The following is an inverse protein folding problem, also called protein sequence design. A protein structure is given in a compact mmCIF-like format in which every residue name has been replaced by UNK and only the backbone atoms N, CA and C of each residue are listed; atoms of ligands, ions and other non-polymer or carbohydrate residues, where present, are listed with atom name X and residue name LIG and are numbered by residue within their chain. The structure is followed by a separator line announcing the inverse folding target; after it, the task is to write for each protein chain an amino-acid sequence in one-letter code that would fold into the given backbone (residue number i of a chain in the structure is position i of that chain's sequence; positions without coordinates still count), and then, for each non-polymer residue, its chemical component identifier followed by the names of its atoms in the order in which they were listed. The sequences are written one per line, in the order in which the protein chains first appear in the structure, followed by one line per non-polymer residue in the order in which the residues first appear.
data_IF_086990225618
#
_entry.id   IF_086990225618
#
_cell.length_a   1.000
_cell.length_b   1.000
_cell.length_c   1.000
_cell.angle_alpha   90.00
_cell.angle_beta   90.00
_cell.angle_gamma   90.00
#
_symmetry.space_group_name_H-M   'P 1'
#
loop_
_entity.id
_entity.type
_entity.pdbx_description
1 polymer ?
#
# COMPACT_ATOMS: atom_id res chain seq x y z
N UNK A 1 15.43 -18.02 -49.94
CA UNK A 1 14.80 -16.15 -50.07
C UNK A 1 15.70 -15.50 -48.97
N UNK A 2 16.18 -14.74 -49.55
CA UNK A 2 16.91 -13.44 -48.78
C UNK A 2 16.02 -12.52 -48.21
N UNK A 3 16.21 -12.88 -46.37
CA UNK A 3 15.85 -12.21 -45.54
C UNK A 3 16.00 -10.46 -45.46
N UNK A 4 15.57 -9.72 -46.23
CA UNK A 4 15.27 -7.90 -46.20
C UNK A 4 16.12 -7.87 -44.96
N UNK A 5 17.29 -6.77 -44.70
CA UNK A 5 17.98 -6.81 -43.67
C UNK A 5 17.58 -5.43 -43.11
N UNK A 6 16.85 -4.64 -43.69
CA UNK A 6 16.51 -3.05 -43.56
C UNK A 6 14.84 -3.65 -43.08
N UNK A 7 14.58 -2.50 -41.95
CA UNK A 7 13.20 -2.41 -41.64
C UNK A 7 13.20 -1.01 -42.21
N UNK A 8 11.58 -1.38 -42.89
CA UNK A 8 11.09 -0.19 -43.66
C UNK A 8 10.32 0.97 -42.44
N UNK A 9 10.16 1.87 -42.26
CA UNK A 9 9.52 3.07 -41.83
C UNK A 9 8.32 2.40 -41.08
N UNK A 10 7.50 1.92 -42.28
CA UNK A 10 6.01 1.47 -41.11
C UNK A 10 6.15 0.13 -40.15
N UNK A 11 7.30 -0.53 -40.70
CA UNK A 11 7.93 -1.96 -39.80
C UNK A 11 8.30 -0.93 -38.18
N UNK A 12 8.90 -0.21 -38.03
CA UNK A 12 9.62 0.88 -37.18
C UNK A 12 8.72 0.84 -36.66
N UNK A 13 7.85 1.81 -37.03
CA UNK A 13 6.93 2.14 -36.47
C UNK A 13 5.57 1.29 -35.70
N UNK A 14 5.47 0.02 -36.40
CA UNK A 14 5.20 -0.87 -35.75
C UNK A 14 5.43 -1.11 -34.73
N UNK A 15 7.10 -1.35 -34.58
CA UNK A 15 7.78 -2.08 -33.77
C UNK A 15 7.66 -1.14 -32.13
N UNK A 16 7.90 -0.20 -32.68
CA UNK A 16 7.55 1.36 -31.83
C UNK A 16 6.19 0.95 -31.01
N UNK A 17 5.42 1.39 -31.43
CA UNK A 17 3.60 1.30 -30.92
C UNK A 17 3.40 -0.32 -30.22
N UNK A 18 4.02 -1.17 -30.80
CA UNK A 18 3.79 -2.81 -29.89
C UNK A 18 4.58 -3.33 -29.24
N UNK A 19 5.86 -2.29 -28.89
CA UNK A 19 6.79 -2.80 -27.97
C UNK A 19 6.30 -2.61 -26.65
N UNK A 20 6.65 -4.09 -25.67
CA UNK A 20 5.97 -3.84 -24.65
C UNK A 20 4.41 -4.14 -24.57
N UNK A 21 3.99 -4.02 -25.24
CA UNK A 21 2.23 -4.08 -25.49
C UNK A 21 2.20 -5.95 -26.06
N UNK A 22 2.24 -6.54 -27.14
CA UNK A 22 2.53 -7.39 -27.83
C UNK A 22 3.78 -8.25 -27.39
N UNK A 23 3.84 -9.77 -27.61
CA UNK A 23 4.84 -10.78 -27.28
C UNK A 23 5.68 -10.02 -28.30
N UNK A 24 7.04 -10.93 -27.85
CA UNK A 24 8.25 -10.20 -29.16
C UNK A 24 8.08 -12.01 -30.26
N UNK A 25 7.11 -12.57 -30.18
CA UNK A 25 7.03 -14.14 -30.79
C UNK A 25 6.05 -13.86 -31.69
N UNK A 26 5.12 -12.77 -31.28
CA UNK A 26 4.03 -12.17 -32.04
C UNK A 26 4.17 -10.97 -33.04
N UNK A 27 4.95 -9.85 -32.62
CA UNK A 27 5.67 -9.18 -33.27
C UNK A 27 6.58 -9.77 -34.78
N UNK A 28 7.74 -11.00 -34.05
CA UNK A 28 8.07 -11.73 -34.88
C UNK A 28 7.38 -12.42 -36.01
N UNK A 29 6.34 -12.96 -35.82
CA UNK A 29 5.38 -13.47 -36.53
C UNK A 29 4.80 -12.39 -37.76
N UNK A 30 4.22 -11.15 -37.16
CA UNK A 30 3.38 -10.06 -37.53
C UNK A 30 4.43 -9.26 -38.99
N UNK A 31 5.51 -9.20 -38.64
CA UNK A 31 6.59 -8.57 -39.81
C UNK A 31 7.08 -9.65 -40.22
N UNK A 32 7.24 -11.08 -40.49
CA UNK A 32 7.69 -12.08 -41.15
C UNK A 32 9.09 -12.45 -40.24
N UNK A 33 9.72 -12.09 -39.51
CA UNK A 33 11.16 -11.59 -38.92
C UNK A 33 11.98 -12.50 -37.92
N UNK A 34 12.87 -13.10 -38.10
CA UNK A 34 13.29 -13.57 -36.98
C UNK A 34 13.30 -12.98 -35.97
N UNK A 35 13.15 -13.19 -34.41
CA UNK A 35 13.12 -12.77 -32.80
C UNK A 35 14.52 -12.12 -32.48
N UNK A 36 15.39 -12.60 -33.30
CA UNK A 36 16.87 -12.12 -33.04
C UNK A 36 17.14 -10.61 -33.85
N UNK A 37 16.52 -10.79 -34.91
CA UNK A 37 16.21 -8.94 -35.88
C UNK A 37 15.25 -8.11 -35.08
N UNK A 38 14.66 -8.58 -34.46
CA UNK A 38 13.65 -7.98 -33.74
C UNK A 38 14.27 -7.01 -32.51
N UNK A 39 15.02 -7.99 -32.08
CA UNK A 39 15.69 -7.85 -30.69
C UNK A 39 17.12 -6.90 -30.87
N UNK A 40 17.84 -6.96 -31.80
CA UNK A 40 18.96 -6.24 -33.09
C UNK A 40 18.40 -5.04 -33.23
N UNK A 41 17.09 -4.93 -33.62
CA UNK A 41 16.36 -3.53 -33.98
C UNK A 41 16.15 -2.56 -32.84
N UNK A 42 15.18 -3.31 -31.81
CA UNK A 42 15.49 -3.00 -30.64
C UNK A 42 16.49 -2.17 -30.14
N UNK A 43 17.31 -2.78 -29.91
CA UNK A 43 18.52 -2.71 -29.35
C UNK A 43 19.22 -1.02 -30.13
N UNK A 44 18.78 -1.00 -31.68
CA UNK A 44 19.38 0.03 -32.26
C UNK A 44 18.27 1.52 -32.33
N UNK A 45 17.03 1.22 -31.90
CA UNK A 45 16.25 2.20 -31.62
C UNK A 45 15.77 2.59 -29.85
N UNK A 46 16.75 1.95 -28.81
CA UNK A 46 17.07 2.48 -27.74
C UNK A 46 15.60 2.34 -26.88
N UNK A 47 14.64 1.33 -27.14
CA UNK A 47 13.39 1.07 -27.01
C UNK A 47 13.63 0.45 -25.25
N UNK A 48 14.27 0.46 -25.06
CA UNK A 48 14.51 0.47 -23.14
C UNK A 48 14.31 -1.32 -23.11
N UNK A 49 14.07 -1.81 -21.93
CA UNK A 49 13.47 -3.22 -21.18
C UNK A 49 12.07 -3.29 -21.74
N UNK A 50 11.90 -4.65 -22.33
CA UNK A 50 10.50 -4.90 -22.63
C UNK A 50 9.42 -4.92 -21.88
N UNK A 51 9.84 -4.98 -20.07
CA UNK A 51 8.82 -4.58 -19.21
C UNK A 51 8.21 -3.14 -18.79
N UNK A 52 9.12 -2.41 -19.67
CA UNK A 52 9.30 -1.08 -18.96
C UNK A 52 8.32 -0.05 -19.46
N UNK A 53 8.00 -0.87 -21.19
CA UNK A 53 7.25 0.14 -22.47
C UNK A 53 5.65 -0.77 -22.56
N UNK A 54 5.03 -1.13 -21.31
CA UNK A 54 4.05 -1.31 -21.02
C UNK A 54 2.93 -0.25 -19.76
N UNK A 55 1.34 -0.90 -20.48
CA UNK A 55 0.90 0.15 -19.35
C UNK A 55 0.42 -0.86 -18.00
N UNK A 56 1.59 -1.54 -17.66
CA UNK A 56 1.43 -2.53 -16.40
C UNK A 56 3.32 -1.92 -16.02
N UNK A 57 2.89 -2.69 -14.70
CA UNK A 57 4.26 -2.65 -13.58
C UNK A 57 4.51 -4.25 -13.58
N UNK A 58 6.07 -4.62 -13.32
CA UNK A 58 6.24 -5.76 -12.50
C UNK A 58 5.61 -5.53 -11.16
N UNK A 59 5.26 -6.84 -10.77
CA UNK A 59 5.26 -7.11 -8.96
C UNK A 59 6.46 -6.46 -8.05
N UNK A 60 7.63 -6.84 -9.00
CA UNK A 60 8.89 -6.00 -8.50
C UNK A 60 9.06 -4.38 -8.13
N UNK A 61 8.09 -4.07 -9.20
CA UNK A 61 8.65 -2.57 -9.07
C UNK A 61 7.91 -1.90 -8.50
N UNK A 62 6.37 -2.43 -7.79
CA UNK A 62 4.96 -1.91 -7.34
C UNK A 62 6.14 -1.85 -6.13
N UNK A 63 6.37 -3.19 -5.57
CA UNK A 63 7.00 -3.24 -4.26
C UNK A 63 8.01 -2.36 -3.72
N UNK A 64 8.85 -2.59 -4.75
CA UNK A 64 10.10 -1.12 -4.78
C UNK A 64 9.29 0.52 -4.77
N UNK A 65 8.37 0.57 -5.49
CA UNK A 65 7.75 1.91 -5.19
C UNK A 65 7.43 2.18 -3.54
N UNK A 66 6.09 0.92 -3.13
CA UNK A 66 5.81 1.45 -1.90
C UNK A 66 6.66 0.93 -0.81
N UNK A 67 8.10 1.42 -1.26
CA UNK A 67 9.14 1.08 0.52
C UNK A 67 9.40 -0.25 0.61
N UNK A 68 8.75 -1.37 0.22
CA UNK A 68 8.97 -2.79 0.52
C UNK A 68 9.49 -3.75 -0.56
N UNK A 69 10.85 -3.89 0.09
CA UNK A 69 11.88 -4.51 -0.26
C UNK A 69 12.20 -5.98 0.37
N UNK A 70 11.48 -6.28 1.58
CA UNK A 70 11.43 -7.42 2.06
C UNK A 70 10.84 -7.92 2.10
N UNK A 71 10.26 -9.63 1.81
CA UNK A 71 8.94 -10.08 2.45
C UNK A 71 7.76 -10.05 1.61
N UNK A 72 8.27 -9.64 0.65
CA UNK A 72 7.21 -9.18 -0.55
C UNK A 72 6.41 -10.50 -1.01
N UNK A 73 6.81 -11.70 -1.23
CA UNK A 73 6.20 -13.46 -1.45
C UNK A 73 5.40 -13.53 -0.84
N UNK A 74 5.01 -13.09 1.14
CA UNK A 74 4.35 -13.00 1.67
C UNK A 74 3.03 -12.35 1.73
N UNK A 75 3.24 -11.51 1.36
CA UNK A 75 2.84 -10.15 1.14
C UNK A 75 2.19 -10.08 -0.13
N UNK A 76 2.31 -10.80 -1.16
CA UNK A 76 1.77 -10.90 -2.86
C UNK A 76 0.70 -11.71 -2.45
N UNK A 77 0.97 -13.11 -1.88
CA UNK A 77 0.19 -14.13 -1.93
C UNK A 77 -0.88 -14.16 -0.59
N UNK A 78 -0.82 -13.11 0.00
CA UNK A 78 -2.46 -12.32 0.74
C UNK A 78 -2.71 -11.19 0.06
N UNK A 79 -2.25 -10.60 -0.73
CA UNK A 79 -2.82 -9.59 -1.78
C UNK A 79 -3.66 -10.98 -3.08
N UNK A 80 -3.08 -11.32 -3.13
CA UNK A 80 -3.91 -12.07 -4.50
C UNK A 80 -4.90 -13.30 -4.08
N UNK A 81 -4.94 -14.04 -2.41
CA UNK A 81 -5.66 -14.10 -1.90
C UNK A 81 -7.20 -13.47 -1.53
N UNK A 82 -6.88 -11.90 -1.27
CA UNK A 82 -7.93 -11.00 -1.80
C UNK A 82 -8.40 -10.36 -3.18
N UNK A 83 -7.50 -11.49 -4.10
CA UNK A 83 -8.33 -10.73 -5.66
C UNK A 83 -7.44 -9.55 -6.23
N UNK A 84 -6.13 -9.56 -5.98
CA UNK A 84 -5.25 -8.82 -6.74
C UNK A 84 -4.90 -8.91 -7.97
N UNK A 85 -5.01 -8.03 -8.82
CA UNK A 85 -5.46 -8.50 -10.38
C UNK A 85 -3.65 -8.93 -11.12
N UNK A 86 -2.92 -9.75 -10.69
CA UNK A 86 -2.06 -10.46 -10.88
C UNK A 86 -2.08 -11.57 -12.41
N UNK A 87 -1.48 -10.47 -13.27
CA UNK A 87 -1.48 -11.40 -14.77
C UNK A 87 0.45 -11.85 -14.73
N UNK A 88 0.23 -12.76 -15.47
CA UNK A 88 1.60 -13.70 -15.88
C UNK A 88 2.19 -13.03 -17.52
N UNK A 89 2.88 -12.73 -17.89
CA UNK A 89 3.63 -12.37 -19.41
C UNK A 89 5.02 -12.76 -19.19
N UNK A 90 4.86 -13.42 -20.33
CA UNK A 90 6.06 -14.68 -20.60
C UNK A 90 7.07 -13.48 -21.77
N UNK A 91 8.19 -13.49 -21.62
CA UNK A 91 9.09 -12.47 -22.51
C UNK A 91 10.29 -13.66 -22.73
N UNK A 92 10.32 -13.80 -23.70
CA UNK A 92 11.33 -15.11 -24.30
C UNK A 92 10.66 -16.86 -23.48
N UNK A 93 12.04 -16.93 -22.96
CA UNK A 93 11.76 -18.19 -21.52
C UNK A 93 11.52 -17.91 -20.47
N UNK A 94 11.00 -16.73 -20.40
CA UNK A 94 10.84 -16.15 -18.86
C UNK A 94 9.63 -15.87 -18.01
N UNK A 95 9.11 -16.23 -17.16
CA UNK A 95 7.19 -15.46 -16.76
C UNK A 95 7.86 -14.68 -15.73
N UNK A 96 7.15 -12.75 -15.61
CA UNK A 96 6.67 -12.21 -14.93
C UNK A 96 5.38 -11.93 -14.56
N UNK A 97 5.30 -12.13 -13.36
CA UNK A 97 4.44 -11.01 -12.51
C UNK A 97 3.89 -10.03 -12.98
N UNK A 98 3.14 -9.53 -13.36
CA UNK A 98 3.06 -8.08 -14.22
C UNK A 98 1.30 -7.17 -13.48
N UNK A 99 0.92 -6.41 -13.14
CA UNK A 99 -0.52 -5.30 -13.10
C UNK A 99 -0.40 -4.47 -13.34
N UNK A 100 -1.57 -4.21 -14.30
CA UNK A 100 -2.18 -3.46 -15.12
C UNK A 100 -2.54 -1.76 -14.12
N UNK A 101 -2.16 -0.63 -14.35
CA UNK A 101 -1.66 0.31 -13.08
C UNK A 101 -3.34 0.70 -12.88
N UNK A 102 -4.72 0.64 -13.73
CA UNK A 102 -5.97 0.74 -13.66
C UNK A 102 -6.37 -0.12 -12.66
N UNK A 103 -5.92 -1.64 -13.06
CA UNK A 103 -6.34 -2.33 -11.94
C UNK A 103 -5.83 -2.64 -10.68
N UNK A 104 -4.51 -2.45 -10.71
CA UNK A 104 -3.65 -2.01 -9.34
C UNK A 104 -4.56 -0.89 -8.84
N UNK A 105 -5.24 0.32 -8.98
CA UNK A 105 -5.73 1.17 -8.40
C UNK A 105 -6.93 1.41 -7.75
N UNK A 106 -7.92 0.19 -8.64
CA UNK A 106 -9.48 -0.01 -8.34
C UNK A 106 -9.27 -1.10 -7.14
N UNK A 107 -8.26 -1.54 -7.59
CA UNK A 107 -8.12 -3.15 -5.76
C UNK A 107 -7.58 -2.34 -5.13
N UNK A 108 -6.43 -1.51 -5.02
CA UNK A 108 -5.53 -0.89 -3.60
C UNK A 108 -7.10 0.46 -3.22
N UNK A 109 -8.14 0.67 -3.59
CA UNK A 109 -8.97 1.77 -3.14
C UNK A 109 -9.76 0.78 -2.03
N UNK A 110 -10.05 -0.20 -2.74
CA UNK A 110 -11.31 -1.22 -2.19
C UNK A 110 -9.94 -1.81 -0.56
N UNK A 111 -8.70 -2.08 -0.49
CA UNK A 111 -8.01 -2.51 0.26
C UNK A 111 -7.12 -1.54 0.56
N UNK A 112 -6.94 -0.53 0.90
CA UNK A 112 -6.44 1.16 1.13
C UNK A 112 -5.89 0.82 2.31
N UNK A 113 -6.49 -0.43 3.38
CA UNK A 113 -6.36 -0.17 4.90
C UNK A 113 -4.82 -1.10 4.92
N UNK A 114 -4.70 -1.86 4.10
CA UNK A 114 -3.74 -2.95 4.10
C UNK A 114 -2.12 -2.58 3.07
N UNK A 115 -2.43 -1.45 2.66
CA UNK A 115 -1.21 -0.90 1.97
C UNK A 115 -0.62 0.43 2.31
N UNK A 116 0.64 0.30 2.38
CA UNK A 116 1.30 1.39 3.12
C UNK A 116 1.91 2.51 2.07
N UNK A 117 1.33 3.27 2.19
CA UNK A 117 1.95 4.35 1.20
C UNK A 117 2.71 5.50 1.82
N UNK A 118 3.41 5.33 2.74
CA UNK A 118 4.12 6.24 4.17
C UNK A 118 5.21 6.74 3.07
N UNK A 119 5.61 5.90 2.63
CA UNK A 119 7.26 5.56 1.44
C UNK A 119 6.89 5.99 0.11
N UNK A 120 5.71 6.14 -0.49
CA UNK A 120 5.17 5.70 -1.60
C UNK A 120 5.85 7.40 -2.47
N UNK A 121 6.35 7.29 -2.85
CA UNK A 121 7.01 8.79 -4.14
C UNK A 121 5.74 9.32 -4.78
N UNK A 122 5.39 10.56 -4.76
CA UNK A 122 4.26 11.38 -5.78
C UNK A 122 4.59 11.02 -6.82
N UNK A 123 3.39 10.45 -7.39
CA UNK A 123 3.41 9.82 -9.77
C UNK A 123 4.95 8.84 -9.48
N UNK A 124 5.28 8.16 -8.47
CA UNK A 124 5.90 7.31 -9.02
C UNK A 124 5.81 6.11 -9.90
N UNK A 125 4.45 5.47 -9.97
CA UNK A 125 4.14 4.91 -11.11
C UNK A 125 2.98 5.41 -11.80
N UNK A 126 3.37 6.45 -12.12
CA UNK A 126 2.85 7.36 -13.04
C UNK A 126 1.57 8.31 -13.03
N UNK A 127 0.69 8.78 -13.53
CA UNK A 127 -0.81 9.56 -12.94
C UNK A 127 -1.31 8.59 -11.59
N UNK A 128 -1.82 9.10 -10.58
CA UNK A 128 -2.30 8.75 -9.44
C UNK A 128 -3.31 9.20 -9.31
N UNK A 129 -4.34 8.18 -8.64
CA UNK A 129 -5.89 8.70 -8.41
C UNK A 129 -5.99 9.36 -7.08
N UNK A 130 -6.65 10.73 -6.73
CA UNK A 130 -6.66 11.48 -6.61
C UNK A 130 -6.68 11.63 -4.64
N UNK A 131 -7.89 10.41 -4.50
CA UNK A 131 -7.96 9.71 -3.33
C UNK A 131 -6.37 9.29 -2.10
N UNK A 132 -5.54 8.71 -3.13
CA UNK A 132 -4.18 8.47 -3.04
C UNK A 132 -3.42 9.19 -2.02
N UNK A 133 -3.44 11.19 -2.47
CA UNK A 133 -2.72 11.91 -1.24
C UNK A 133 -3.43 11.80 -0.12
N UNK A 134 -4.48 12.01 0.19
CA UNK A 134 -5.27 11.59 1.46
C UNK A 134 -4.73 10.23 2.06
N UNK A 135 -4.54 9.01 1.25
CA UNK A 135 -4.14 8.32 2.22
C UNK A 135 -2.62 8.04 2.70
N UNK A 136 -1.78 8.67 1.22
CA UNK A 136 -0.17 9.11 2.03
C UNK A 136 0.37 9.73 3.08
N UNK A 137 -1.17 10.76 3.17
CA UNK A 137 -0.89 12.04 4.49
C UNK A 137 -1.11 10.87 6.03
N UNK A 138 -2.19 9.88 5.39
CA UNK A 138 -2.18 9.27 6.65
C UNK A 138 -1.52 8.24 7.32
N UNK A 139 -0.78 7.53 6.43
CA UNK A 139 0.24 6.92 6.20
C UNK A 139 1.47 7.41 6.82
N UNK A 140 2.01 8.45 6.10
CA UNK A 140 2.53 9.00 7.02
C UNK A 140 2.27 9.08 8.71
N UNK A 141 1.15 10.03 8.50
CA UNK A 141 0.96 10.29 10.52
C UNK A 141 0.75 9.01 10.60
N UNK A 142 0.42 8.18 10.50
CA UNK A 142 0.75 6.70 10.95
C UNK A 142 1.90 6.37 11.57
N UNK A 143 3.08 6.28 10.44
CA UNK A 143 4.13 5.95 10.27
C UNK A 143 5.26 6.61 11.63
N UNK A 144 4.80 7.24 12.69
CA UNK A 144 5.24 8.16 13.94
C UNK A 144 4.64 6.35 15.09
N UNK A 145 3.64 5.15 14.43
CA UNK A 145 3.53 4.74 15.49
C UNK A 145 4.26 3.51 15.30
N UNK A 146 5.11 2.96 16.37
CA UNK A 146 6.24 2.00 15.87
C UNK A 146 5.57 0.25 16.02
N UNK A 147 5.65 -0.75 14.86
CA UNK A 147 5.47 -1.79 14.98
C UNK A 147 6.45 -2.82 14.88
N UNK A 148 7.51 -2.69 15.19
CA UNK A 148 8.80 -3.30 15.69
C UNK A 148 8.26 -3.75 16.60
N UNK A 149 9.06 -5.05 16.76
CA UNK A 149 9.34 -5.77 18.28
C UNK A 149 9.30 -5.10 19.46
N UNK A 150 8.74 -4.85 20.96
CA UNK A 150 9.39 -4.30 21.91
C UNK A 150 10.54 -4.83 22.08
N UNK A 151 11.17 -3.73 23.05
CA UNK A 151 12.53 -3.70 23.35
C UNK A 151 12.43 -3.93 24.98
N UNK A 152 13.23 -3.90 25.39
CA UNK A 152 13.45 -4.24 26.95
C UNK A 152 13.36 -2.52 27.88
N UNK A 153 13.59 -1.74 26.89
CA UNK A 153 13.71 -0.26 26.87
C UNK A 153 12.61 0.32 27.23
N UNK A 154 11.61 -0.08 26.22
CA UNK A 154 9.98 0.30 26.03
C UNK A 154 9.35 -0.38 27.24
N UNK A 155 9.62 -1.65 27.54
CA UNK A 155 8.82 -2.56 28.30
C UNK A 155 9.42 -1.37 29.87
N UNK A 156 10.31 -1.16 30.40
CA UNK A 156 10.86 -0.51 31.20
C UNK A 156 10.00 1.33 31.22
N UNK A 157 10.02 1.44 30.28
CA UNK A 157 9.60 2.56 29.80
C UNK A 157 7.80 2.47 30.22
N UNK A 158 7.13 1.77 29.70
CA UNK A 158 5.54 1.57 29.81
C UNK A 158 5.32 1.05 31.42
N UNK A 159 6.18 0.05 32.26
CA UNK A 159 6.08 -0.45 33.68
C UNK A 159 6.44 1.04 34.42
N UNK A 160 7.50 1.73 33.99
CA UNK A 160 7.51 3.28 35.13
C UNK A 160 6.29 4.28 34.80
N UNK A 161 5.69 4.09 33.68
CA UNK A 161 4.82 4.90 33.36
C UNK A 161 3.27 4.23 33.99
N UNK A 162 3.22 2.88 33.96
CA UNK A 162 2.09 2.33 34.76
C UNK A 162 2.09 2.62 36.21
N UNK A 163 3.01 2.53 36.80
CA UNK A 163 3.36 2.85 38.31
C UNK A 163 2.83 3.92 38.57
N UNK A 164 2.78 5.30 37.57
CA UNK A 164 2.39 6.97 38.31
C UNK A 164 1.09 6.48 38.44
N UNK A 165 0.36 5.58 38.24
CA UNK A 165 -1.24 5.74 38.14
C UNK A 165 -2.18 6.37 37.60
N UNK A 166 -1.79 7.47 36.98
CA UNK A 166 -2.02 8.76 36.45
C UNK A 166 -3.12 8.58 34.63
N UNK A 167 -2.11 7.72 33.68
CA UNK A 167 -2.47 8.19 32.61
C UNK A 167 -3.72 6.75 31.92
N UNK A 168 -3.58 6.85 31.13
CA UNK A 168 -4.93 6.64 29.89
C UNK A 168 -4.34 5.65 28.69
N UNK A 169 -5.09 4.62 28.50
CA UNK A 169 -4.16 4.06 27.22
C UNK A 169 -4.00 5.15 25.89
N UNK A 170 -5.09 6.16 26.05
CA UNK A 170 -4.75 7.08 25.44
C UNK A 170 -3.12 7.77 25.03
N UNK A 171 -3.20 8.57 26.41
CA UNK A 171 -2.42 8.86 27.14
C UNK A 171 -0.45 7.95 26.88
N UNK A 172 -1.05 7.32 27.23
CA UNK A 172 0.28 5.99 27.13
C UNK A 172 0.71 5.75 25.42
N UNK A 173 -0.07 5.39 24.87
CA UNK A 173 0.15 5.43 23.37
C UNK A 173 0.80 6.92 22.46
N UNK A 174 0.07 8.11 22.90
CA UNK A 174 1.10 8.64 22.55
C UNK A 174 2.62 9.00 23.21
N UNK A 175 2.52 8.83 24.21
CA UNK A 175 4.17 9.15 25.21
C UNK A 175 4.99 8.13 24.49
N UNK A 176 4.73 6.72 24.13
CA UNK A 176 5.75 5.65 23.99
C UNK A 176 5.64 5.27 22.59
N UNK A 177 4.60 5.87 21.69
CA UNK A 177 4.21 6.37 20.32
C UNK A 177 4.17 4.89 19.82
N UNK A 178 2.80 4.05 20.27
CA UNK A 178 2.76 2.74 20.04
C UNK A 178 1.29 2.77 20.17
N UNK A 179 0.57 1.62 19.56
CA UNK A 179 -0.58 1.95 19.23
C UNK A 179 -1.73 1.15 20.52
N UNK A 180 -2.87 2.09 21.03
CA UNK A 180 -2.91 1.36 22.05
C UNK A 180 -3.38 -0.16 22.74
N UNK A 181 -3.76 -0.61 21.86
CA UNK A 181 -3.90 -2.76 21.08
C UNK A 181 -2.70 -2.92 21.51
N UNK A 182 -0.88 -2.22 20.80
CA UNK A 182 -0.25 -2.54 21.49
C UNK A 182 0.33 -2.39 22.66
N UNK A 183 0.12 -1.35 23.52
CA UNK A 183 0.12 -1.63 24.90
C UNK A 183 -1.00 -2.49 25.24
N UNK A 184 -2.12 -2.06 25.56
CA UNK A 184 -2.75 -3.24 26.07
C UNK A 184 -2.38 -4.83 26.08
N UNK A 185 -1.74 -5.35 24.78
CA UNK A 185 -1.44 -6.54 24.27
C UNK A 185 0.01 -6.81 25.46
N UNK A 186 0.97 -5.45 25.60
CA UNK A 186 2.24 -5.93 25.73
C UNK A 186 1.87 -6.10 27.20
N UNK A 187 1.32 -5.45 28.09
CA UNK A 187 0.36 -5.50 29.53
C UNK A 187 0.43 -6.63 29.67
N UNK A 188 -0.78 -7.91 29.09
CA UNK A 188 -0.40 -8.93 29.27
C UNK A 188 0.10 -10.11 28.93
N UNK A 189 1.02 -9.76 27.63
CA UNK A 189 2.73 -10.24 27.74
C UNK A 189 3.71 -10.43 28.99
N UNK A 190 3.71 -8.98 29.79
CA UNK A 190 4.70 -9.24 30.67
C UNK A 190 4.31 -9.28 31.91
N UNK A 191 2.86 -10.15 31.84
CA UNK A 191 2.23 -9.94 33.12
C UNK A 191 1.96 -9.39 34.05
N UNK A 192 1.73 -8.04 33.85
CA UNK A 192 1.78 -6.73 34.52
C UNK A 192 0.06 -6.76 35.69
N UNK A 193 0.21 -6.25 36.85
CA UNK A 193 -1.06 -6.18 37.32
C UNK A 193 -1.08 -4.86 37.32
N UNK A 194 -0.49 -3.80 36.49
CA UNK A 194 -1.23 -2.19 36.67
C UNK A 194 -1.61 -1.60 35.46
N UNK A 195 -2.93 -1.14 35.37
CA UNK A 195 -3.65 -0.62 34.45
C UNK A 195 -3.72 0.18 34.26
N UNK A 196 -4.31 1.05 33.12
CA UNK A 196 -4.01 2.53 32.60
C UNK A 196 -5.73 2.88 33.12
N UNK A 197 -5.86 3.94 33.50
CA UNK A 197 -6.92 5.12 33.64
C UNK A 197 -7.91 4.67 32.25
N UNK A 198 -9.45 4.35 32.80
CA UNK A 198 -10.47 4.16 31.63
C UNK A 198 -10.60 5.94 31.40
N UNK A 199 -10.80 6.39 30.17
CA UNK A 199 -10.68 7.75 29.51
C UNK A 199 -12.48 7.64 30.15
N UNK A 200 -12.83 9.09 30.07
CA UNK A 200 -13.54 9.22 30.98
C UNK A 200 -15.22 10.15 30.09
N UNK A 201 -14.46 10.49 28.74
CA UNK A 201 -15.24 11.08 27.40
C UNK A 201 -16.20 9.91 26.75
N UNK A 202 -17.40 9.42 27.37
CA UNK A 202 -18.49 8.60 26.51
C UNK A 202 -19.55 8.80 25.78
N UNK A 203 -19.79 10.65 25.67
CA UNK A 203 -21.37 11.03 24.87
C UNK A 203 -19.78 11.42 23.68
N UNK A 204 -20.74 11.71 22.22
CA UNK A 204 -20.00 11.79 21.02
C UNK A 204 -20.93 13.12 20.68
N UNK A 205 -20.15 14.02 20.38
CA UNK A 205 -20.95 15.25 20.07
C UNK A 205 -20.77 15.64 18.38
N UNK A 206 -21.62 16.00 17.97
CA UNK A 206 -21.79 16.15 16.43
C UNK A 206 -20.61 16.52 15.38
N UNK A 207 -20.07 17.55 16.20
CA UNK A 207 -18.40 18.21 15.65
C UNK A 207 -17.24 16.99 15.86
N UNK A 208 -17.21 16.04 16.61
CA UNK A 208 -16.24 14.77 16.58
C UNK A 208 -16.52 13.59 15.84
N UNK A 209 -18.00 13.75 15.84
CA UNK A 209 -18.17 12.44 14.62
C UNK A 209 -18.14 13.09 13.04
N UNK A 210 -18.35 14.68 12.78
CA UNK A 210 -17.51 14.95 11.47
C UNK A 210 -16.44 15.11 11.23
N UNK A 211 -15.44 15.07 12.51
CA UNK A 211 -13.90 14.54 12.57
C UNK A 211 -13.83 13.66 12.18
N UNK A 212 -14.26 12.51 12.87
CA UNK A 212 -14.05 11.44 12.44
C UNK A 212 -14.51 10.16 11.21
N UNK A 213 -15.85 11.46 10.42
CA UNK A 213 -16.01 11.08 9.07
C UNK A 213 -14.91 11.37 8.23
N UNK A 214 -14.70 12.29 8.53
CA UNK A 214 -13.57 12.79 7.08
C UNK A 214 -12.65 12.41 7.59
N UNK A 215 -12.17 12.41 8.70
CA UNK A 215 -10.75 11.52 8.37
C UNK A 215 -10.51 10.10 8.22
N UNK A 216 -11.64 9.20 8.62
CA UNK A 216 -11.79 8.11 8.09
C UNK A 216 -11.99 7.98 6.38
N UNK A 217 -12.55 9.03 6.01
CA UNK A 217 -12.67 8.95 4.04
C UNK A 217 -11.55 8.98 3.98
N UNK A 218 -10.42 10.08 4.23
CA UNK A 218 -9.37 10.50 3.68
C UNK A 218 -8.18 9.39 4.08
N UNK A 219 -8.29 8.27 5.14
CA UNK A 219 -7.87 7.08 5.09
C UNK A 219 -7.10 6.86 6.42
N UNK A 220 -7.46 7.61 7.19
CA UNK A 220 -6.79 8.00 8.88
C UNK A 220 -7.23 6.74 9.59
N UNK A 221 -6.37 6.12 10.53
CA UNK A 221 -6.82 5.58 11.51
C UNK A 221 -6.92 5.46 12.59
N UNK A 222 -7.67 4.76 13.57
CA UNK A 222 -8.03 5.58 14.55
C UNK A 222 -7.14 5.72 15.55
N UNK A 223 -5.72 4.92 15.76
CA UNK A 223 -5.06 5.93 16.56
C UNK A 223 -3.92 7.12 16.14
N UNK A 224 -4.57 7.56 15.10
CA UNK A 224 -4.47 8.99 14.52
C UNK A 224 -5.39 9.71 14.99
N UNK A 225 -6.81 9.40 14.72
CA UNK A 225 -7.94 10.41 15.13
C UNK A 225 -8.20 10.75 16.66
N UNK A 226 -7.56 9.83 16.70
CA UNK A 226 -7.69 9.98 18.38
C UNK A 226 -6.42 11.58 19.26
N UNK A 227 -5.80 11.79 17.83
CA UNK A 227 -5.20 13.12 18.60
C UNK A 227 -6.04 14.36 18.28
N UNK A 228 -6.84 14.19 17.51
CA UNK A 228 -7.52 15.27 16.70
C UNK A 228 -9.21 15.50 17.75
N UNK A 229 -9.24 14.35 18.84
CA UNK A 229 -10.43 14.06 19.52
C UNK A 229 -9.89 13.70 20.75
N UNK A 230 -10.93 14.31 21.82
CA UNK A 230 -10.56 13.41 23.34
C UNK A 230 -11.60 12.19 23.44
N UNK A 231 -11.31 10.79 22.73
CA UNK A 231 -11.15 9.64 22.46
C UNK A 231 -10.20 8.64 22.39
N UNK A 232 -10.31 7.93 22.82
CA UNK A 232 -9.35 6.37 22.69
C UNK A 232 -9.60 5.79 21.21
N UNK A 233 -8.48 5.43 20.87
CA UNK A 233 -8.54 4.48 19.60
C UNK A 233 -9.67 3.76 19.17
N UNK A 234 -9.67 2.67 20.40
CA UNK A 234 -10.74 1.87 20.69
C UNK A 234 -12.82 2.25 20.51
N UNK A 235 -12.49 3.72 20.89
CA UNK A 235 -13.85 3.95 21.00
C UNK A 235 -13.91 4.94 19.53
N UNK A 236 -13.35 5.61 18.81
CA UNK A 236 -13.05 5.43 17.60
C UNK A 236 -13.44 4.63 16.72
N UNK A 237 -12.84 3.56 16.88
CA UNK A 237 -12.67 2.78 16.18
C UNK A 237 -14.30 2.03 16.06
N UNK A 238 -15.07 1.46 17.28
CA UNK A 238 -16.27 1.19 17.77
C UNK A 238 -17.12 2.19 17.00
N UNK A 239 -17.33 3.62 16.90
CA UNK A 239 -18.11 4.51 16.37
C UNK A 239 -18.04 4.17 15.05
N UNK A 240 -16.84 4.66 13.90
CA UNK A 240 -16.76 3.89 12.99
C UNK A 240 -17.34 2.73 12.18
N UNK A 241 -17.42 1.23 13.24
CA UNK A 241 -18.24 0.17 13.01
C UNK A 241 -19.81 0.39 12.92
N UNK A 242 -20.18 1.40 13.95
CA UNK A 242 -21.43 1.50 14.03
C UNK A 242 -21.99 2.36 12.55
N UNK A 243 -21.28 3.45 12.43
CA UNK A 243 -21.56 4.41 11.22
C UNK A 243 -21.41 3.60 9.93
N UNK A 244 -20.49 2.95 9.98
CA UNK A 244 -20.84 1.58 8.55
C UNK A 244 -21.81 0.79 8.43
N UNK A 245 -22.55 0.13 10.04
CA UNK A 245 -24.23 -0.54 9.71
C UNK A 245 -24.63 0.50 9.75
N UNK A 246 -24.64 2.15 9.82
CA UNK A 246 -26.13 2.56 9.76
C UNK A 246 -25.71 3.35 8.49
N UNK A 247 -25.30 2.82 7.70
CA UNK A 247 -24.98 3.20 6.02
C UNK A 247 -24.08 4.27 5.67
N UNK A 248 -24.05 5.29 6.84
CA UNK A 248 -22.98 6.10 6.44
C UNK A 248 -21.71 6.18 6.39
N UNK A 249 -21.14 4.95 6.52
CA UNK A 249 -19.43 5.04 6.31
C UNK A 249 -19.35 3.71 5.10
N UNK A 250 -18.75 3.75 3.97
CA UNK A 250 -18.07 2.71 3.36
C UNK A 250 -17.00 2.46 3.94
N UNK A 251 -16.94 0.97 4.21
CA UNK A 251 -16.37 -0.49 5.45
C UNK A 251 -14.88 -0.43 3.85
N UNK A 252 -14.04 0.27 4.31
CA UNK A 252 -12.54 -0.57 3.51
C UNK A 252 -12.38 -2.08 3.77
N UNK A 253 -12.09 -2.56 3.02
CA UNK A 253 -12.00 -4.12 2.96
C UNK A 253 -9.97 -4.40 3.62
#
# INVERSE_FOLDING_TARGET
MGRNSNFSISEVEYLENNWGIKSINAMANDLNRSISSILNKKTRLQLGAFLDNGEYITVNQLFKAIGREKGTGYTLRNWIRKGFPVKNKKVLNSSFRVVYLEDFWKWAREYRMHIDFSKFKENELGLEPDWVKGQRRADIAFSKYKVTPWTKKEDSQLESLLGIFRYSYRELSMQILRTEAGIKRRINDLGLNMWPIRDLSRSWRSEEISIVTDMYNNGYKSDVIKEYINKSAQAINGKIERLIRDGILVKHK
#
